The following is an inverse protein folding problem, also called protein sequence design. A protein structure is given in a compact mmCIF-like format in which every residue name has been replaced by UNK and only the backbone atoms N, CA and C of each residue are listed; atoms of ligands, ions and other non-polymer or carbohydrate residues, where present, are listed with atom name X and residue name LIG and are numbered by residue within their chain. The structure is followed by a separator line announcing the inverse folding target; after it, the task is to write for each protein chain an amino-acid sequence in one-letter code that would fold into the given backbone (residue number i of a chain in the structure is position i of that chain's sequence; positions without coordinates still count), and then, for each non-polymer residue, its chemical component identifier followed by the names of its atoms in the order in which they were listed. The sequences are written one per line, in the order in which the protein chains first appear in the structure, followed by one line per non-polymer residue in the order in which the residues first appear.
data_IF_804433231153
#
_entry.id   IF_804433231153
#
_cell.length_a   1.000
_cell.length_b   1.000
_cell.length_c   1.000
_cell.angle_alpha   90.00
_cell.angle_beta   90.00
_cell.angle_gamma   90.00
#
_symmetry.space_group_name_H-M   'P 1'
#
loop_
_entity.id
_entity.type
_entity.pdbx_description
1 polymer ?
#
# COMPACT_ATOMS: atom_id res chain seq x y z
N UNK A 1 -24.99 -13.72 -0.12
CA UNK A 1 -23.61 -13.78 -1.28
C UNK A 1 -22.64 -12.80 -0.10
N UNK A 2 -21.41 -13.13 0.25
CA UNK A 2 -20.46 -12.97 1.11
C UNK A 2 -19.79 -11.80 -0.48
N UNK A 3 -19.16 -10.58 -0.11
CA UNK A 3 -18.75 -9.55 -0.78
C UNK A 3 -17.22 -10.12 -1.29
N UNK A 4 -17.29 -10.59 -2.71
CA UNK A 4 -16.15 -10.81 -3.33
C UNK A 4 -14.89 -10.39 -2.94
N UNK A 5 -14.10 -10.69 -1.51
CA UNK A 5 -12.42 -10.11 -1.46
C UNK A 5 -12.22 -9.80 -2.61
N UNK A 6 -11.81 -8.62 -2.89
CA UNK A 6 -11.12 -8.42 -4.02
C UNK A 6 -9.50 -9.20 -4.15
N UNK A 7 -9.73 -10.24 -4.63
CA UNK A 7 -8.67 -11.19 -4.81
C UNK A 7 -7.92 -11.24 -6.11
N UNK A 8 -7.35 -9.62 -6.03
CA UNK A 8 -6.67 -9.28 -7.39
C UNK A 8 -4.90 -9.21 -6.25
N UNK A 9 -4.43 -10.30 -6.36
CA UNK A 9 -3.13 -10.10 -5.69
C UNK A 9 -2.41 -9.90 -7.02
N UNK A 10 -2.47 -10.12 -8.12
CA UNK A 10 -2.40 -9.39 -9.46
C UNK A 10 -2.06 -8.06 -9.39
N UNK A 11 -3.27 -7.45 -9.46
CA UNK A 11 -3.17 -5.87 -9.46
C UNK A 11 -2.64 -5.36 -8.21
N UNK A 12 -2.31 -5.96 -6.89
CA UNK A 12 -1.39 -5.24 -5.96
C UNK A 12 -0.22 -5.57 -6.34
N UNK A 13 0.39 -6.80 -7.01
CA UNK A 13 2.05 -6.79 -7.68
C UNK A 13 1.75 -5.91 -8.54
N UNK A 14 1.25 -5.60 -9.50
CA UNK A 14 1.52 -4.50 -10.39
C UNK A 14 1.85 -3.31 -10.22
N UNK A 15 0.88 -2.71 -8.87
CA UNK A 15 1.06 -1.32 -8.78
C UNK A 15 2.44 -1.66 -7.68
N UNK A 16 2.87 -2.45 -7.19
CA UNK A 16 3.94 -2.61 -5.91
C UNK A 16 5.24 -2.52 -7.12
N UNK A 17 5.15 -3.39 -8.14
CA UNK A 17 6.27 -3.00 -9.05
C UNK A 17 6.69 -1.91 -10.01
N UNK A 18 5.65 -0.74 -10.13
CA UNK A 18 5.42 0.39 -10.86
C UNK A 18 6.05 1.22 -9.64
N UNK A 19 5.95 1.18 -7.96
CA UNK A 19 5.85 1.74 -6.91
C UNK A 19 7.67 1.41 -7.08
N UNK A 20 8.43 0.25 -7.07
CA UNK A 20 9.26 -0.48 -6.89
C UNK A 20 10.44 0.33 -8.04
N UNK A 21 10.09 0.83 -9.22
CA UNK A 21 10.36 1.53 -10.19
C UNK A 21 11.35 2.54 -9.78
N UNK A 22 10.71 3.17 -8.63
CA UNK A 22 11.23 4.72 -8.65
C UNK A 22 12.19 4.26 -7.43
N UNK A 23 13.18 5.80 -7.74
CA UNK A 23 14.85 5.44 -7.68
C UNK A 23 14.79 5.55 -5.99
N UNK A 24 14.05 6.15 -5.25
CA UNK A 24 13.94 6.57 -4.18
C UNK A 24 13.28 5.85 -3.27
N UNK A 25 12.78 4.68 -3.77
CA UNK A 25 11.53 3.63 -2.96
C UNK A 25 12.88 2.56 -2.75
N UNK A 26 12.90 2.17 -2.18
CA UNK A 26 13.43 0.77 -0.67
C UNK A 26 12.45 -0.74 -1.03
N UNK A 27 11.37 -0.52 -0.28
CA UNK A 27 10.27 -1.36 -0.52
C UNK A 27 8.87 -0.96 -0.64
N UNK A 28 8.08 -1.75 -0.81
CA UNK A 28 6.75 -0.99 -0.73
C UNK A 28 5.55 -2.74 -1.20
N UNK A 29 4.63 -2.36 -0.10
CA UNK A 29 3.54 -3.39 -0.20
C UNK A 29 1.83 -2.92 -0.26
N UNK A 30 1.39 -3.42 -1.07
CA UNK A 30 0.03 -2.86 -1.60
C UNK A 30 -1.00 -3.91 -1.16
N UNK A 31 -2.07 -3.23 -0.40
CA UNK A 31 -3.44 -3.95 0.04
C UNK A 31 -4.34 -3.46 -0.10
N UNK A 32 -5.24 -4.47 -0.66
CA UNK A 32 -6.80 -3.63 -0.44
C UNK A 32 -7.15 -3.96 0.98
N UNK A 33 -7.92 -3.17 1.38
CA UNK A 33 -8.47 -3.21 2.71
C UNK A 33 -10.01 -2.73 2.68
N UNK A 34 -10.79 -3.86 2.71
CA UNK A 34 -12.63 -3.73 3.02
C UNK A 34 -12.54 -2.34 4.05
N UNK A 35 -13.69 -1.46 3.02
CA UNK A 35 -14.00 -0.27 3.40
C UNK A 35 -15.44 -0.30 3.78
N UNK A 36 -16.02 0.03 4.77
CA UNK A 36 -17.67 -0.24 4.92
C UNK A 36 -18.02 1.18 4.40
N UNK A 37 -17.47 2.15 3.69
CA UNK A 37 -18.13 3.17 3.08
C UNK A 37 -17.92 3.05 1.23
N UNK A 38 -16.90 2.75 0.98
CA UNK A 38 -16.42 2.57 -0.71
C UNK A 38 -15.97 1.43 -1.04
N UNK A 39 -16.12 0.02 -0.28
CA UNK A 39 -16.56 -1.28 -0.51
C UNK A 39 -14.73 -1.94 -0.49
N UNK A 40 -14.32 -1.28 -1.05
CA UNK A 40 -12.85 -1.48 -0.90
C UNK A 40 -11.85 -0.51 -1.57
N UNK A 41 -10.94 -0.18 -0.68
CA UNK A 41 -10.02 0.59 -0.67
C UNK A 41 -8.34 -0.09 -0.61
N UNK A 42 -7.65 0.54 -1.73
CA UNK A 42 -6.41 0.24 -2.27
C UNK A 42 -4.79 1.13 -0.98
N UNK A 43 -4.35 0.14 -0.25
CA UNK A 43 -3.67 1.21 0.88
C UNK A 43 -1.89 0.80 0.39
N UNK A 44 -0.81 1.69 -0.05
CA UNK A 44 0.07 1.29 -0.26
C UNK A 44 0.87 1.70 0.98
N UNK A 45 1.79 1.03 1.23
CA UNK A 45 2.40 1.16 2.28
C UNK A 45 4.39 1.27 1.37
N UNK A 46 4.71 2.64 1.80
CA UNK A 46 6.21 2.35 1.07
C UNK A 46 7.33 3.21 2.02
N UNK A 47 8.54 2.49 1.67
CA UNK A 47 9.79 2.54 2.68
C UNK A 47 10.31 3.02 1.40
N UNK A 48 11.20 4.51 2.04
CA UNK A 48 11.97 5.33 1.32
C UNK A 48 13.56 4.25 1.44
N UNK A 49 14.34 5.04 1.13
CA UNK A 49 15.66 4.47 0.83
C UNK A 49 16.70 5.63 1.88
N UNK A 50 15.73 6.31 2.22
CA UNK A 50 16.48 7.66 2.62
C UNK A 50 14.92 8.20 2.83
N UNK A 51 14.81 8.94 4.32
CA UNK A 51 13.62 9.03 4.93
C UNK A 51 13.62 10.97 4.79
N UNK A 52 12.82 11.30 3.87
CA UNK A 52 12.33 12.59 3.82
C UNK A 52 12.78 12.87 1.91
N UNK A 53 13.47 11.46 1.52
CA UNK A 53 13.79 11.59 -0.23
C UNK A 53 12.41 11.39 -0.72
N UNK A 54 11.36 10.70 -0.77
CA UNK A 54 10.39 10.43 -1.20
C UNK A 54 8.82 11.19 -0.68
N UNK A 55 8.04 11.78 -1.61
CA UNK A 55 6.62 12.87 -1.24
C UNK A 55 5.51 11.69 -1.84
N UNK A 56 4.56 11.33 -1.31
CA UNK A 56 3.26 10.22 -1.38
C UNK A 56 2.56 11.20 -3.04
N UNK A 57 2.55 12.56 -2.97
CA UNK A 57 2.17 13.30 -4.02
C UNK A 57 2.89 13.04 -5.51
N UNK A 58 4.19 13.16 -4.97
CA UNK A 58 5.23 13.11 -6.41
C UNK A 58 4.98 11.24 -6.79
N UNK A 59 5.03 9.79 -5.73
CA UNK A 59 4.61 9.12 -6.07
C UNK A 59 3.64 8.82 -6.91
N UNK A 60 2.33 9.24 -6.03
CA UNK A 60 0.93 9.36 -6.84
C UNK A 60 0.90 9.98 -8.04
N UNK A 61 1.85 10.77 -8.49
CA UNK A 61 1.96 11.55 -9.13
C UNK A 61 2.82 10.63 -10.97
N UNK A 62 3.51 10.11 -10.14
CA UNK A 62 4.60 8.84 -11.18
C UNK A 62 3.90 7.50 -11.57
N UNK A 63 2.63 7.13 -10.83
CA UNK A 63 2.10 6.34 -11.08
C UNK A 63 0.80 6.28 -11.76
N UNK A 64 0.09 7.52 -11.43
CA UNK A 64 -0.66 8.12 -12.90
C UNK A 64 -0.22 8.25 -14.36
N UNK A 65 1.16 7.86 -14.44
CA UNK A 65 1.49 8.11 -15.76
C UNK A 65 1.71 6.77 -16.18
N UNK A 66 1.83 6.16 -15.30
CA UNK A 66 2.52 4.56 -15.83
C UNK A 66 1.01 3.48 -16.05
N UNK A 67 0.14 3.68 -14.48
CA UNK A 67 -1.31 3.16 -13.99
C UNK A 67 -2.68 3.91 -14.70
N UNK A 68 -3.63 3.30 -14.87
CA UNK A 68 -4.72 4.03 -14.83
C UNK A 68 -5.48 4.44 -13.68
N UNK A 69 -5.97 5.37 -13.66
CA UNK A 69 -6.56 5.90 -11.91
C UNK A 69 -6.93 5.10 -11.03
N UNK A 70 -7.52 3.92 -11.26
CA UNK A 70 -8.04 3.21 -10.68
C UNK A 70 -7.28 2.24 -9.82
N UNK A 71 -6.48 1.91 -10.57
CA UNK A 71 -5.19 0.75 -10.14
C UNK A 71 -4.41 1.63 -9.06
N UNK A 72 -4.39 3.20 -9.11
CA UNK A 72 -3.93 3.87 -7.99
C UNK A 72 -4.08 3.94 -6.40
N UNK A 73 -3.44 3.66 -5.93
CA UNK A 73 -4.12 3.83 -3.82
C UNK A 73 -4.59 5.02 -3.74
N UNK A 74 -5.39 5.15 -3.26
CA UNK A 74 -6.09 6.92 -2.76
C UNK A 74 -5.09 6.79 -1.33
N UNK A 75 -4.57 6.18 -0.71
CA UNK A 75 -3.45 5.96 0.33
C UNK A 75 -2.45 5.61 0.11
N UNK A 76 -1.17 6.61 0.56
CA UNK A 76 0.07 6.10 0.77
C UNK A 76 0.33 6.07 1.63
N UNK A 77 1.16 5.11 2.67
CA UNK A 77 1.35 5.36 3.81
C UNK A 77 2.71 5.32 4.00
N UNK A 78 3.69 6.27 4.09
CA UNK A 78 5.28 6.33 4.43
C UNK A 78 5.67 5.93 5.61
N UNK A 79 7.02 4.70 5.26
CA UNK A 79 6.97 4.13 6.86
C UNK A 79 8.73 3.98 6.67
N UNK A 80 9.22 4.17 7.69
CA UNK A 80 10.60 3.46 8.08
C UNK A 80 10.76 2.51 7.82
N UNK A 81 10.04 1.63 7.97
CA UNK A 81 9.80 0.09 7.79
C UNK A 81 8.75 -0.50 7.58
N UNK A 82 8.58 -1.89 6.74
CA UNK A 82 7.30 -2.60 7.07
C UNK A 82 7.52 -3.76 8.00
N UNK A 83 6.07 -4.41 8.50
CA UNK A 83 6.24 -5.74 9.44
C UNK A 83 6.74 -6.67 8.50
N UNK A 84 7.49 -7.22 9.33
CA UNK A 84 8.76 -8.14 8.41
C UNK A 84 9.05 -9.56 9.06
N UNK A 85 8.71 -10.97 8.55
CA UNK A 85 9.23 -12.23 9.42
C UNK A 85 10.70 -12.34 9.59
N UNK A 86 10.33 -13.44 10.52
CA UNK A 86 12.11 -13.94 10.65
C UNK A 86 13.03 -14.41 9.43
N UNK A 87 12.20 -14.10 8.32
CA UNK A 87 12.97 -14.78 6.89
C UNK A 87 12.96 -13.35 6.47
N UNK A 88 12.84 -11.99 6.51
CA UNK A 88 12.72 -10.95 5.92
C UNK A 88 11.68 -10.88 5.34
N UNK A 89 10.83 -11.91 4.86
CA UNK A 89 9.50 -11.26 3.91
C UNK A 89 8.72 -10.42 4.84
N UNK A 90 7.65 -9.50 3.76
CA UNK A 90 7.20 -8.28 4.32
C UNK A 90 5.83 -9.11 5.24
N UNK A 91 5.10 -8.92 5.67
CA UNK A 91 4.17 -9.48 6.27
C UNK A 91 2.57 -9.04 6.08
N UNK A 92 2.28 -9.35 4.50
CA UNK A 92 0.82 -8.48 4.03
C UNK A 92 -0.38 -8.52 5.26
N UNK A 93 -0.58 -9.54 5.50
CA UNK A 93 -1.00 -9.66 6.42
C UNK A 93 -1.68 -8.96 7.92
N UNK A 94 -0.23 -8.84 8.80
CA UNK A 94 0.33 -7.42 9.65
C UNK A 94 -0.63 -6.31 9.50
N UNK A 95 -0.05 -6.06 8.36
CA UNK A 95 -0.53 -4.54 7.26
C UNK A 95 -2.10 -4.23 7.12
N UNK A 96 -2.82 -5.75 6.93
CA UNK A 96 -4.01 -5.58 6.78
C UNK A 96 -5.12 -5.27 7.89
N UNK A 97 -4.24 -6.27 9.25
CA UNK A 97 -4.86 -6.15 10.63
C UNK A 97 -4.98 -4.86 10.87
N UNK A 98 -3.04 -4.08 10.93
CA UNK A 98 -3.44 -2.64 10.99
C UNK A 98 -4.45 -1.68 10.37
N UNK A 99 -4.35 -1.67 9.46
CA UNK A 99 -5.57 -0.81 8.29
C UNK A 99 -6.60 -1.06 8.49
N UNK A 100 -7.34 -2.69 8.92
CA UNK A 100 -8.69 -2.81 8.82
C UNK A 100 -8.92 -2.29 10.65
N UNK A 101 -8.06 -2.22 11.65
CA UNK A 101 -8.32 -1.52 13.08
C UNK A 101 -8.64 -0.18 12.94
N UNK A 102 -10.12 0.08 12.94
CA UNK A 102 -10.61 0.85 13.16
C UNK A 102 -9.94 1.82 14.38
N UNK A 103 -9.83 3.18 14.07
CA UNK A 103 -8.52 3.91 14.85
C UNK A 103 -9.76 4.30 16.19
N UNK A 104 -9.61 3.08 17.14
CA UNK A 104 -9.57 3.89 18.60
C UNK A 104 -8.69 4.75 19.29
N UNK A 105 -8.71 6.24 19.08
CA UNK A 105 -7.62 6.94 19.24
C UNK A 105 -8.73 7.01 20.56
N UNK A 106 -7.56 6.42 21.50
CA UNK A 106 -7.40 6.31 22.90
C UNK A 106 -6.53 7.85 23.37
N UNK A 107 -7.08 8.57 23.49
CA UNK A 107 -6.57 9.43 24.26
C UNK A 107 -7.85 10.65 24.60
#
# INVERSE_FOLDING_TARGET
VAPVALHDVVAAREIEDAILEHPAVHECAVIGIPDELLGDRLRAFVVPKTAGTLDANALGLFLKERLPAYKIPGDFDLRDALPKNESGKIMKEALRAEGSSPSTGAS
#
